data_IF_447120272763
#
_entry.id   IF_447120272763
#
_cell.length_a   1.000
_cell.length_b   1.000
_cell.length_c   1.000
_cell.angle_alpha   90.00
_cell.angle_beta   90.00
_cell.angle_gamma   90.00
#
_symmetry.space_group_name_H-M   'P 1'
#
loop_
_entity.id
_entity.type
_entity.pdbx_description
1 polymer ?
#
# COMPACT_ATOMS: atom_id res chain seq x y z
N UNK A 1 20.84 1.49 5.06
CA UNK A 1 20.31 3.19 5.69
C UNK A 1 19.16 3.00 5.48
N UNK A 2 17.93 3.79 6.14
CA UNK A 2 17.27 3.33 6.45
C UNK A 2 16.56 4.73 5.60
N UNK A 3 15.45 5.37 5.53
CA UNK A 3 14.47 6.46 4.45
C UNK A 3 13.34 6.56 5.44
N UNK A 4 13.81 7.86 5.94
CA UNK A 4 11.82 8.37 6.86
C UNK A 4 11.50 9.31 5.83
N UNK A 5 10.20 9.61 5.40
CA UNK A 5 9.22 10.68 5.02
C UNK A 5 8.92 11.37 6.29
N UNK A 6 9.15 12.39 6.24
CA UNK A 6 8.71 13.63 7.57
C UNK A 6 7.71 14.50 7.22
N UNK A 7 7.24 14.87 5.84
CA UNK A 7 6.57 15.88 5.29
C UNK A 7 6.25 15.63 3.50
N UNK A 8 5.03 15.38 3.58
CA UNK A 8 4.90 15.70 2.00
C UNK A 8 3.60 16.67 2.02
N UNK A 9 3.76 17.36 0.42
CA UNK A 9 3.20 18.50 0.37
C UNK A 9 2.58 18.33 -1.36
N UNK A 10 1.19 18.60 -1.43
CA UNK A 10 1.07 19.14 -3.33
C UNK A 10 1.21 20.45 -3.40
N UNK A 11 1.62 20.73 -4.55
CA UNK A 11 1.77 22.56 -4.65
C UNK A 11 1.74 22.39 -6.33
N UNK A 12 0.99 23.65 -6.68
CA UNK A 12 0.47 23.59 -8.21
C UNK A 12 2.01 22.79 -9.27
N UNK A 13 1.66 21.68 -9.97
CA UNK A 13 2.80 21.30 -10.53
C UNK A 13 3.85 20.56 -10.26
N UNK A 14 3.58 20.63 -8.89
CA UNK A 14 4.48 19.81 -7.99
C UNK A 14 4.09 19.14 -6.90
N UNK A 15 5.21 18.23 -6.49
CA UNK A 15 4.99 17.77 -5.07
C UNK A 15 5.91 17.64 -3.96
N UNK A 16 6.27 18.45 -3.12
CA UNK A 16 7.90 18.55 -2.53
C UNK A 16 7.38 17.31 -1.62
N UNK A 17 8.58 16.58 -1.08
CA UNK A 17 9.01 15.99 -0.17
C UNK A 17 10.24 15.82 0.96
N UNK A 18 9.91 16.13 2.30
CA UNK A 18 11.23 16.02 3.40
C UNK A 18 11.21 15.01 3.74
N UNK A 19 12.55 14.57 4.03
CA UNK A 19 12.70 13.17 5.26
C UNK A 19 13.86 13.30 5.05
N UNK A 20 14.48 12.04 6.32
CA UNK A 20 15.75 11.85 6.45
C UNK A 20 16.49 10.70 6.70
N UNK A 21 17.66 10.44 5.70
CA UNK A 21 17.90 8.84 5.54
C UNK A 21 19.25 8.88 6.88
N UNK A 22 19.15 7.66 7.56
CA UNK A 22 19.97 7.21 8.61
C UNK A 22 20.63 5.94 8.04
N UNK A 23 22.29 6.39 8.30
CA UNK A 23 23.08 5.22 7.90
C UNK A 23 23.92 4.59 9.51
N UNK A 24 23.33 3.32 9.34
CA UNK A 24 24.30 2.69 10.15
C UNK A 24 25.03 1.83 10.19
N UNK A 25 26.85 2.33 10.14
CA UNK A 25 28.19 1.81 9.56
C UNK A 25 28.88 0.94 10.50
N UNK A 26 28.84 0.18 10.55
CA UNK A 26 30.09 -1.08 11.27
C UNK A 26 31.12 -0.73 10.21
N UNK A 27 32.23 -0.43 11.50
CA UNK A 27 33.41 -0.59 11.45
C UNK A 27 34.73 -1.35 12.05
N UNK A 28 35.60 -1.32 11.85
CA UNK A 28 37.31 -1.37 12.69
C UNK A 28 38.26 -0.38 12.72
N UNK A 29 38.74 0.07 13.54
CA UNK A 29 39.73 1.29 14.16
C UNK A 29 40.58 0.98 14.85
N UNK A 30 41.71 1.10 14.26
CA UNK A 30 42.85 0.72 14.98
C UNK A 30 43.31 -1.03 15.81
N UNK A 31 42.53 -1.43 16.60
CA UNK A 31 42.45 -2.90 16.38
C UNK A 31 41.07 -3.56 15.66
N UNK A 32 41.38 -4.64 14.22
CA UNK A 32 40.57 -4.90 13.60
C UNK A 32 39.78 -5.44 14.13
N UNK A 33 40.15 -6.17 15.49
CA UNK A 33 39.08 -6.81 16.41
C UNK A 33 37.97 -6.47 16.99
N UNK A 34 38.22 -4.85 17.03
CA UNK A 34 37.24 -4.22 17.30
C UNK A 34 36.45 -3.59 17.22
N UNK A 35 35.08 -4.16 16.52
CA UNK A 35 34.03 -3.93 15.63
C UNK A 35 33.16 -2.42 16.25
N UNK A 36 33.03 -1.51 15.81
CA UNK A 36 32.62 -0.47 16.63
C UNK A 36 31.67 -0.10 15.70
N UNK A 37 30.30 1.05 15.52
CA UNK A 37 29.10 1.25 15.24
C UNK A 37 29.10 3.20 15.00
N UNK A 38 28.92 3.22 13.40
CA UNK A 38 28.28 4.96 13.73
C UNK A 38 27.13 5.24 12.93
N UNK A 39 25.85 5.77 13.81
CA UNK A 39 25.22 6.45 13.48
C UNK A 39 24.93 7.95 12.63
N UNK A 40 25.01 8.18 11.30
CA UNK A 40 25.40 9.22 10.69
C UNK A 40 23.81 9.31 9.89
N UNK A 41 22.89 10.42 9.98
CA UNK A 41 21.98 10.78 9.26
C UNK A 41 21.99 12.40 8.06
N UNK A 42 21.52 12.21 7.37
CA UNK A 42 21.20 13.24 6.24
C UNK A 42 19.48 13.67 5.88
N UNK A 43 19.35 14.92 6.16
CA UNK A 43 18.19 15.56 6.07
C UNK A 43 18.02 15.54 4.13
N UNK A 44 17.05 15.42 3.59
CA UNK A 44 16.99 15.82 2.36
C UNK A 44 15.24 16.31 1.72
N UNK A 45 15.44 17.49 0.95
CA UNK A 45 14.19 17.53 0.17
C UNK A 45 13.84 17.51 -1.23
N UNK A 46 13.29 17.29 -1.48
CA UNK A 46 13.00 16.82 -2.69
C UNK A 46 11.95 17.24 -3.76
N UNK A 47 11.63 17.71 -4.99
CA UNK A 47 10.54 18.08 -5.46
C UNK A 47 10.33 17.53 -6.40
N UNK A 48 8.97 16.87 -7.18
CA UNK A 48 8.55 15.76 -8.34
C UNK A 48 7.77 16.90 -9.16
N UNK A 49 7.83 17.20 -10.30
CA UNK A 49 6.99 17.63 -11.02
C UNK A 49 6.12 16.80 -11.33
N UNK A 50 5.01 16.89 -11.15
CA UNK A 50 3.49 16.45 -11.53
C UNK A 50 2.38 17.27 -11.83
N UNK A 51 2.12 17.72 -13.00
CA UNK A 51 1.63 18.82 -13.91
C UNK A 51 0.06 18.79 -13.24
N UNK A 52 -0.55 17.65 -12.97
CA UNK A 52 -1.69 17.71 -12.25
C UNK A 52 -1.82 18.00 -10.96
N UNK A 53 -1.06 18.29 -10.45
CA UNK A 53 -0.57 18.55 -8.76
C UNK A 53 -1.51 19.78 -8.68
N UNK A 54 -2.70 20.20 -7.25
CA UNK A 54 -3.12 21.49 -7.11
C UNK A 54 -2.73 21.12 -5.57
N UNK A 55 -3.06 22.25 -4.96
CA UNK A 55 -2.92 22.43 -3.30
C UNK A 55 -4.68 21.56 -2.62
N UNK A 56 -3.56 21.14 -1.77
CA UNK A 56 -4.34 20.62 -1.42
C UNK A 56 -5.27 18.95 -1.61
N UNK A 57 -4.35 18.61 -2.50
CA UNK A 57 -4.32 17.15 -2.85
C UNK A 57 -3.78 16.44 -1.58
N UNK A 58 -4.10 15.17 -1.81
CA UNK A 58 -4.04 13.81 -1.11
C UNK A 58 -2.87 13.53 -1.31
N UNK A 59 -1.35 13.60 -1.34
CA UNK A 59 0.09 12.98 -1.56
C UNK A 59 0.27 11.72 -0.86
N UNK A 60 0.08 10.66 -1.28
CA UNK A 60 0.69 9.35 -1.03
C UNK A 60 2.41 9.06 -1.40
N UNK A 61 3.48 9.15 -0.84
CA UNK A 61 4.40 9.30 -1.31
C UNK A 61 5.50 7.65 -0.89
N UNK A 62 6.01 7.00 -0.96
CA UNK A 62 6.58 5.65 -0.69
C UNK A 62 7.65 5.75 -1.26
N UNK A 63 9.04 5.65 0.02
CA UNK A 63 10.01 5.54 -0.20
C UNK A 63 10.87 4.98 -0.23
N UNK A 64 11.55 4.03 -0.88
CA UNK A 64 13.01 3.47 -0.61
C UNK A 64 14.24 3.55 -1.04
N UNK A 65 15.11 2.86 -0.30
CA UNK A 65 16.64 2.70 -0.45
C UNK A 65 16.97 1.93 -1.39
N UNK A 66 17.25 1.93 -2.97
CA UNK A 66 17.92 1.70 -4.32
C UNK A 66 19.29 1.48 -3.68
N UNK A 67 20.00 2.01 -3.37
CA UNK A 67 21.47 1.93 -3.45
C UNK A 67 21.79 2.51 -1.97
N UNK A 68 23.32 1.95 -1.63
CA UNK A 68 23.41 2.47 -0.33
C UNK A 68 24.92 2.35 -0.62
N UNK A 69 25.93 3.24 -0.75
CA UNK A 69 27.95 3.35 -0.59
C UNK A 69 28.25 4.09 0.37
N UNK A 70 29.62 3.14 1.21
CA UNK A 70 30.15 3.40 2.20
C UNK A 70 31.82 3.47 1.50
N UNK A 71 32.50 4.66 1.67
CA UNK A 71 33.98 4.47 1.50
C UNK A 71 34.58 5.16 2.47
N UNK A 72 35.78 4.58 2.93
CA UNK A 72 36.67 5.75 4.06
C UNK A 72 37.74 6.02 3.32
N UNK A 73 37.96 6.86 3.47
CA UNK A 73 39.29 7.91 2.93
C UNK A 73 39.77 9.18 3.95
N UNK A 74 40.84 9.04 4.34
CA UNK A 74 41.69 9.95 5.23
C UNK A 74 41.26 10.07 6.21
N UNK A 75 40.41 8.71 7.24
CA UNK A 75 39.99 9.21 8.58
C UNK A 75 38.11 9.48 8.67
N UNK A 76 37.85 9.76 7.58
CA UNK A 76 36.68 10.24 6.80
C UNK A 76 36.09 8.81 6.20
N UNK A 77 34.46 8.35 6.82
CA UNK A 77 33.77 8.32 5.56
C UNK A 77 32.94 9.02 4.74
N UNK A 78 32.73 8.47 4.00
CA UNK A 78 31.62 9.07 2.50
C UNK A 78 30.61 8.27 2.76
N UNK A 79 29.30 8.69 2.83
CA UNK A 79 28.29 7.81 3.00
C UNK A 79 27.23 8.48 1.77
N UNK A 80 26.71 7.48 0.86
CA UNK A 80 25.57 7.60 -0.05
C UNK A 80 24.83 7.18 -0.07
N UNK A 81 23.56 6.95 -0.44
CA UNK A 81 22.34 6.33 -0.47
C UNK A 81 21.16 7.26 -1.96
N UNK A 82 20.93 6.29 -2.45
CA UNK A 82 20.30 6.11 -3.60
C UNK A 82 18.78 6.22 -3.31
N UNK A 83 17.58 6.97 -3.40
CA UNK A 83 16.46 6.98 -2.71
C UNK A 83 15.34 6.59 -4.11
N UNK A 84 14.68 5.80 -4.09
CA UNK A 84 13.34 5.73 -5.29
C UNK A 84 12.15 5.91 -4.30
N UNK A 85 11.55 7.21 -4.59
CA UNK A 85 10.29 7.65 -5.05
C UNK A 85 9.19 7.58 -5.79
N UNK A 86 8.14 6.84 -5.27
CA UNK A 86 7.62 7.14 -5.50
C UNK A 86 5.65 7.46 -5.17
N UNK A 87 5.17 8.56 -6.00
CA UNK A 87 4.38 9.27 -5.73
C UNK A 87 2.72 9.14 -6.67
N UNK A 88 1.98 9.03 -5.27
CA UNK A 88 0.30 9.30 -5.99
C UNK A 88 -0.57 10.50 -5.39
N UNK A 89 -1.38 11.05 -6.34
CA UNK A 89 -2.39 12.16 -5.74
C UNK A 89 -3.19 12.01 -6.32
N UNK A 90 -4.22 12.15 -5.18
CA UNK A 90 -5.98 11.85 -5.16
C UNK A 90 -6.12 13.11 -4.74
N UNK A 91 -7.31 13.23 -5.55
CA UNK A 91 -8.35 14.41 -5.39
C UNK A 91 -9.57 14.21 -5.65
N UNK A 92 -10.49 14.66 -4.65
CA UNK A 92 -11.75 14.37 -4.48
C UNK A 92 -12.73 15.51 -5.24
N UNK A 93 -13.02 15.46 -6.25
CA UNK A 93 -14.12 16.58 -7.10
C UNK A 93 -15.21 16.12 -6.86
N UNK A 94 -15.98 16.92 -6.69
CA UNK A 94 -17.56 17.03 -6.67
C UNK A 94 -18.28 16.67 -8.12
N UNK A 95 -18.93 15.69 -8.27
CA UNK A 95 -19.28 15.25 -9.50
C UNK A 95 -21.01 16.01 -9.23
N UNK A 96 -21.46 16.44 -10.30
CA UNK A 96 -23.06 16.85 -10.50
C UNK A 96 -23.49 15.76 -11.28
N UNK A 97 -24.34 14.92 -11.13
CA UNK A 97 -25.58 13.77 -11.59
C UNK A 97 -26.78 14.04 -11.81
N UNK A 98 -27.41 14.11 -12.37
CA UNK A 98 -29.11 14.22 -12.21
C UNK A 98 -29.36 12.51 -12.20
N UNK A 99 -30.16 12.94 -10.89
CA UNK A 99 -30.58 11.87 -10.13
C UNK A 99 -32.54 11.63 -10.83
N UNK A 100 -32.98 12.26 -11.84
CA UNK A 100 -33.79 12.83 -12.21
C UNK A 100 -34.83 13.73 -13.10
N UNK A 101 -35.64 13.73 -13.13
CA UNK A 101 -36.13 14.84 -14.33
C UNK A 101 -37.70 15.21 -13.49
N UNK A 102 -38.05 16.37 -13.88
CA UNK A 102 -39.19 16.72 -13.07
C UNK A 102 -40.14 17.49 -14.06
N UNK A 103 -41.58 17.09 -14.17
CA UNK A 103 -42.58 17.63 -14.98
C UNK A 103 -42.62 17.25 -16.38
N UNK A 104 -41.96 15.91 -16.61
CA UNK A 104 -42.40 15.63 -18.20
C UNK A 104 -43.28 14.39 -17.78
N UNK A 105 -44.30 14.85 -19.02
CA UNK A 105 -45.46 14.31 -19.22
C UNK A 105 -44.79 12.46 -19.81
N UNK A 106 -45.54 11.69 -18.88
CA UNK A 106 -45.13 10.02 -19.60
C UNK A 106 -43.91 9.92 -19.31
N UNK A 107 -43.36 10.30 -18.06
CA UNK A 107 -42.22 9.87 -17.97
C UNK A 107 -41.51 9.00 -17.51
N UNK A 108 -40.46 7.72 -17.99
CA UNK A 108 -39.58 6.56 -17.91
C UNK A 108 -38.50 7.03 -17.59
N UNK A 109 -37.89 6.37 -16.53
CA UNK A 109 -36.54 6.68 -15.87
C UNK A 109 -36.29 5.31 -15.33
N UNK A 110 -35.17 4.65 -16.01
CA UNK A 110 -34.22 3.57 -16.16
C UNK A 110 -33.03 4.85 -14.31
N UNK A 111 -33.40 3.42 -13.51
CA UNK A 111 -32.13 3.66 -12.33
C UNK A 111 -31.14 2.78 -11.65
N UNK A 112 -30.63 3.16 -11.29
CA UNK A 112 -29.46 1.93 -10.63
C UNK A 112 -29.03 2.76 -9.32
N UNK A 113 -28.62 1.95 -8.24
CA UNK A 113 -27.95 1.94 -7.39
C UNK A 113 -27.11 2.22 -7.23
N UNK A 114 -25.61 3.25 -7.45
CA UNK A 114 -24.28 2.70 -7.66
C UNK A 114 -23.60 3.15 -5.91
N UNK A 115 -22.85 2.17 -5.88
CA UNK A 115 -21.71 2.15 -4.17
C UNK A 115 -20.76 3.32 -4.64
N UNK A 116 -20.85 4.97 -3.94
CA UNK A 116 -20.10 5.63 -4.64
C UNK A 116 -18.97 5.33 -2.83
N UNK A 117 -17.29 5.31 -3.29
CA UNK A 117 -16.47 5.70 -2.06
C UNK A 117 -16.02 6.85 -2.18
N UNK A 118 -15.53 7.62 -0.99
CA UNK A 118 -15.12 8.83 -0.59
C UNK A 118 -14.48 8.77 0.41
N UNK A 119 -13.42 9.49 0.48
CA UNK A 119 -12.88 9.86 2.10
C UNK A 119 -13.49 10.47 2.62
N UNK A 120 -13.73 9.91 4.08
CA UNK A 120 -14.43 10.15 5.03
C UNK A 120 -14.01 11.04 6.16
N UNK A 121 -12.68 10.13 6.42
CA UNK A 121 -12.28 10.75 7.71
C UNK A 121 -10.73 10.55 7.42
N UNK A 122 -9.80 11.43 8.16
CA UNK A 122 -8.01 10.73 8.41
C UNK A 122 -7.29 11.32 9.85
N UNK A 123 -6.16 10.84 10.01
CA UNK A 123 -5.87 11.66 11.07
C UNK A 123 -3.89 11.22 11.59
N UNK A 124 -3.34 11.57 11.99
CA UNK A 124 -2.23 11.04 12.10
C UNK A 124 -1.62 11.11 13.83
N UNK A 125 -1.03 10.86 14.28
CA UNK A 125 -0.56 10.63 15.68
C UNK A 125 0.64 10.29 15.57
N UNK A 126 1.58 11.18 15.92
CA UNK A 126 3.24 10.61 16.71
C UNK A 126 3.01 9.91 17.77
N UNK A 127 3.77 8.62 18.69
CA UNK A 127 3.45 7.89 19.23
C UNK A 127 4.93 7.30 20.07
N UNK A 128 5.49 7.30 21.21
CA UNK A 128 6.78 7.24 21.48
C UNK A 128 6.46 5.54 22.90
N UNK A 129 6.73 4.32 21.41
CA UNK A 129 6.52 3.33 22.31
C UNK A 129 7.78 2.82 23.16
N UNK A 130 7.39 2.39 24.50
CA UNK A 130 8.60 1.95 25.74
C UNK A 130 8.72 1.18 26.12
N UNK A 131 9.79 0.44 25.56
CA UNK A 131 9.21 -1.52 26.56
C UNK A 131 10.89 -1.91 26.89
N UNK A 132 10.70 -2.71 28.11
CA UNK A 132 12.28 -2.96 28.77
C UNK A 132 12.41 -5.04 28.16
N UNK A 133 13.33 -4.47 27.50
CA UNK A 133 14.17 -6.39 26.78
C UNK A 133 14.76 -7.06 27.65
N UNK A 134 14.47 -7.83 27.98
CA UNK A 134 15.72 -8.80 28.74
C UNK A 134 16.88 -9.29 27.52
N UNK A 135 17.85 -9.38 28.19
CA UNK A 135 19.40 -9.73 27.30
C UNK A 135 19.64 -11.11 28.09
N UNK A 136 19.95 -11.75 27.34
CA UNK A 136 20.09 -13.20 27.65
C UNK A 136 21.77 -13.27 28.19
N UNK A 137 22.12 -13.42 29.22
CA UNK A 137 23.63 -13.78 29.35
C UNK A 137 24.95 -13.89 28.88
N UNK A 138 24.44 -15.53 28.34
CA UNK A 138 25.37 -16.08 27.13
C UNK A 138 25.73 -15.50 25.81
N UNK A 139 25.11 -14.12 26.05
CA UNK A 139 25.60 -13.43 24.29
C UNK A 139 26.55 -12.60 24.79
N UNK A 140 27.04 -12.27 26.54
CA UNK A 140 28.34 -11.74 26.77
C UNK A 140 28.06 -10.22 25.71
N UNK A 141 27.40 -9.69 26.18
CA UNK A 141 27.02 -8.30 25.65
C UNK A 141 27.76 -7.39 26.01
N UNK A 142 28.65 -6.09 25.28
CA UNK A 142 29.91 -5.18 26.07
C UNK A 142 29.24 -4.04 25.56
N UNK A 143 28.63 -3.91 24.58
CA UNK A 143 27.71 -2.74 23.82
C UNK A 143 26.53 -3.10 23.07
N UNK A 144 25.91 -2.10 23.00
CA UNK A 144 24.64 -1.52 22.32
C UNK A 144 25.64 -1.21 21.08
N UNK A 145 25.31 -1.45 19.56
CA UNK A 145 26.07 -0.48 18.59
C UNK A 145 25.14 0.20 17.64
N UNK A 146 23.83 -0.30 17.40
CA UNK A 146 22.92 0.06 16.78
C UNK A 146 21.50 -0.18 16.56
N UNK A 147 20.42 0.01 16.36
CA UNK A 147 18.57 -0.73 16.36
C UNK A 147 18.38 -0.35 15.39
N UNK A 148 17.93 -1.28 14.65
CA UNK A 148 16.65 -0.69 13.53
C UNK A 148 15.05 -1.20 14.15
N UNK A 149 13.98 -1.06 14.01
CA UNK A 149 12.51 -1.44 13.73
C UNK A 149 12.07 -0.88 12.96
N UNK A 150 11.13 -2.41 12.62
CA UNK A 150 10.06 -1.94 11.44
C UNK A 150 8.45 -2.51 12.07
N UNK A 151 7.08 -1.08 11.76
CA UNK A 151 6.24 -1.82 12.55
C UNK A 151 5.29 -2.18 11.41
N UNK A 152 4.47 -3.11 12.10
CA UNK A 152 3.39 -3.56 11.54
C UNK A 152 2.28 -3.92 12.08
N UNK A 153 1.15 -3.12 11.26
CA UNK A 153 -0.09 -3.09 12.11
C UNK A 153 -0.83 -4.44 12.08
N UNK A 154 -1.58 -4.47 12.93
CA UNK A 154 -2.64 -5.98 13.01
C UNK A 154 -3.85 -5.57 12.91
N UNK A 155 -4.89 -4.51 13.53
CA UNK A 155 -5.68 -4.45 13.17
C UNK A 155 -6.03 -2.63 13.82
N UNK A 156 -7.02 -2.22 12.73
CA UNK A 156 -7.56 -0.63 12.68
C UNK A 156 -8.99 -0.50 13.40
N UNK A 157 -9.62 -0.32 14.40
CA UNK A 157 -10.71 0.01 14.86
C UNK A 157 -11.48 1.07 15.08
N UNK A 158 -12.53 1.07 14.29
CA UNK A 158 -13.10 3.10 14.30
C UNK A 158 -14.20 2.85 15.27
N UNK A 159 -13.74 4.53 15.62
CA UNK A 159 -15.10 4.83 17.14
C UNK A 159 -15.40 6.02 16.78
N UNK A 160 -16.23 6.69 17.40
CA UNK A 160 -16.73 8.05 17.22
C UNK A 160 -14.93 9.09 17.23
N UNK A 161 -15.02 9.77 16.12
CA UNK A 161 -13.91 10.86 16.08
C UNK A 161 -12.55 10.13 16.29
N UNK A 162 -12.59 9.12 16.70
CA UNK A 162 -11.23 8.27 16.49
C UNK A 162 -11.04 7.12 16.18
N UNK A 163 -9.83 6.22 15.85
CA UNK A 163 -9.75 5.19 15.63
C UNK A 163 -8.59 4.69 16.80
N UNK A 164 -8.53 3.48 16.76
CA UNK A 164 -7.59 2.72 17.55
C UNK A 164 -7.04 1.39 16.90
N UNK A 165 -5.41 1.74 16.92
CA UNK A 165 -4.70 0.87 15.51
C UNK A 165 -4.20 0.13 16.81
N UNK A 166 -3.84 -1.28 16.69
CA UNK A 166 -2.87 -2.24 16.87
C UNK A 166 -2.21 -2.64 16.57
N UNK A 167 -0.91 -3.10 16.82
CA UNK A 167 0.21 -3.91 16.10
C UNK A 167 1.61 -4.30 16.70
N UNK A 168 2.29 -4.43 16.25
CA UNK A 168 3.99 -4.39 16.89
C UNK A 168 5.10 -4.40 16.11
N UNK A 169 6.14 -3.31 16.80
CA UNK A 169 7.23 -3.26 16.42
C UNK A 169 8.45 -4.30 16.08
N UNK A 170 8.56 -4.74 15.80
CA UNK A 170 10.22 -5.97 15.21
C UNK A 170 11.10 -4.77 15.58
N UNK A 171 12.01 -5.20 16.29
CA UNK A 171 12.89 -4.40 16.82
C UNK A 171 14.51 -5.34 16.85
N UNK A 172 15.27 -4.94 15.90
CA UNK A 172 16.57 -5.31 15.97
C UNK A 172 17.78 -4.50 16.38
N UNK A 173 18.39 -5.36 17.27
CA UNK A 173 19.77 -4.71 18.51
C UNK A 173 21.12 -5.28 17.57
N UNK A 174 21.58 -4.49 17.16
CA UNK A 174 22.94 -5.35 16.96
C UNK A 174 23.67 -4.69 18.15
N UNK A 175 24.84 -5.49 18.59
CA UNK A 175 25.69 -5.55 19.81
C UNK A 175 27.28 -5.90 19.58
N UNK A 176 28.01 -5.41 20.37
CA UNK A 176 29.17 -5.82 20.10
C UNK A 176 29.43 -6.90 21.58
N UNK A 177 30.08 -7.87 21.23
CA UNK A 177 30.26 -9.60 22.69
C UNK A 177 31.60 -9.09 22.53
N UNK A 178 31.65 -9.69 24.04
CA UNK A 178 32.66 -9.92 24.58
C UNK A 178 33.39 -11.13 24.39
N UNK A 179 33.22 -11.86 23.61
CA UNK A 179 33.24 -12.98 22.45
C UNK A 179 34.41 -12.77 21.33
N UNK A 180 35.30 -13.12 21.81
CA UNK A 180 36.79 -13.10 19.96
C UNK A 180 36.09 -13.47 19.15
N UNK A 181 35.64 -14.85 19.31
CA UNK A 181 34.76 -15.64 18.59
C UNK A 181 33.81 -15.26 17.23
N UNK A 182 32.94 -14.12 18.19
CA UNK A 182 31.73 -13.76 17.78
C UNK A 182 31.56 -11.82 17.95
N UNK A 183 32.29 -11.13 17.70
CA UNK A 183 32.14 -10.07 18.09
C UNK A 183 30.96 -9.03 18.00
N UNK A 184 30.25 -9.94 16.71
CA UNK A 184 29.08 -9.39 17.05
C UNK A 184 27.76 -10.20 16.73
N UNK A 185 26.81 -9.51 17.93
CA UNK A 185 25.72 -10.31 17.90
C UNK A 185 24.72 -9.51 17.72
N UNK A 186 23.34 -10.13 17.68
CA UNK A 186 22.21 -9.32 17.37
C UNK A 186 21.18 -10.32 18.31
N UNK A 187 20.09 -9.63 18.65
CA UNK A 187 18.97 -9.46 19.39
C UNK A 187 17.50 -9.02 18.49
N UNK A 188 17.13 -9.98 18.96
CA UNK A 188 15.12 -9.45 18.10
C UNK A 188 14.37 -9.63 19.34
N UNK A 189 13.61 -8.29 19.19
CA UNK A 189 12.45 -7.99 20.35
C UNK A 189 11.20 -8.17 19.46
N UNK A 190 9.86 -8.30 19.85
CA UNK A 190 8.96 -7.74 19.42
C UNK A 190 7.76 -6.47 20.62
N UNK A 191 7.29 -5.58 20.46
CA UNK A 191 7.29 -4.99 21.31
C UNK A 191 6.06 -4.44 20.49
N UNK A 192 5.05 -4.57 21.43
CA UNK A 192 3.46 -4.46 21.38
C UNK A 192 2.59 -3.49 21.38
N UNK A 193 2.31 -2.58 20.64
CA UNK A 193 1.76 -1.28 21.01
C UNK A 193 -0.05 -1.25 20.16
N UNK A 194 -0.70 -0.62 20.96
CA UNK A 194 -2.06 -0.40 21.00
C UNK A 194 -2.23 1.40 21.21
N UNK A 195 -2.60 1.98 20.22
CA UNK A 195 -2.94 3.52 20.16
C UNK A 195 -4.01 3.89 19.70
N UNK A 196 -4.69 5.30 19.92
CA UNK A 196 -5.83 5.94 19.57
C UNK A 196 -5.19 6.99 19.22
N UNK A 197 -5.51 7.28 17.41
CA UNK A 197 -5.51 8.11 16.70
C UNK A 197 -6.96 9.07 16.39
N UNK A 198 -6.72 10.46 16.71
CA UNK A 198 -7.98 11.26 16.28
C UNK A 198 -8.78 11.09 14.80
N UNK A 199 -9.32 11.22 14.16
CA UNK A 199 -10.32 11.11 12.97
C UNK A 199 -10.87 12.69 12.98
N UNK A 200 -10.59 12.86 11.86
CA UNK A 200 -11.21 14.65 11.50
C UNK A 200 -11.79 14.37 10.34
N UNK A 201 -13.03 14.43 10.61
CA UNK A 201 -14.12 13.70 9.09
C UNK A 201 -15.47 13.31 9.79
N UNK A 202 -16.02 12.61 8.91
CA UNK A 202 -17.15 11.47 9.28
C UNK A 202 -16.76 10.49 9.10
N UNK A 203 -17.58 9.43 9.96
CA UNK A 203 -17.34 8.17 10.26
C UNK A 203 -17.31 7.28 8.82
N UNK A 204 -16.53 6.66 8.60
CA UNK A 204 -16.02 5.45 7.65
C UNK A 204 -16.21 4.07 7.71
N UNK A 205 -16.61 3.52 6.80
CA UNK A 205 -16.88 2.46 6.80
C UNK A 205 -15.68 0.68 6.88
N UNK A 206 -14.57 2.05 6.41
CA UNK A 206 -13.20 0.80 6.06
C UNK A 206 -12.16 2.06 6.54
N UNK A 207 -11.33 1.44 7.45
CA UNK A 207 -9.99 2.22 7.73
C UNK A 207 -8.97 1.19 7.37
N UNK A 208 -7.90 2.36 6.42
CA UNK A 208 -6.79 1.35 6.95
C UNK A 208 -5.54 2.70 7.65
N UNK A 209 -4.23 1.82 8.33
CA UNK A 209 -3.50 2.69 8.41
C UNK A 209 -2.21 2.21 8.36
N UNK A 210 -1.40 3.36 8.19
CA UNK A 210 0.10 3.43 7.85
C UNK A 210 0.77 3.63 8.83
N UNK A 211 2.01 2.64 9.76
CA UNK A 211 2.77 2.36 10.74
C UNK A 211 4.13 3.06 10.48
N UNK A 212 4.70 4.11 10.91
CA UNK A 212 6.09 4.29 10.01
C UNK A 212 7.05 4.41 11.29
N UNK A 213 8.14 3.71 11.34
CA UNK A 213 9.01 3.83 12.63
C UNK A 213 9.84 4.96 12.19
N UNK A 214 10.06 6.51 12.91
CA UNK A 214 10.61 7.79 12.67
C UNK A 214 11.68 7.82 13.61
N UNK A 215 11.73 7.30 14.55
CA UNK A 215 13.34 7.16 15.30
C UNK A 215 13.61 5.88 16.26
N UNK A 216 14.74 5.18 16.23
CA UNK A 216 14.88 4.20 17.33
C UNK A 216 15.72 4.20 18.25
N UNK A 217 16.09 4.57 19.75
CA UNK A 217 16.86 4.82 20.60
C UNK A 217 16.54 3.10 21.58
N UNK A 218 17.94 2.96 21.77
CA UNK A 218 17.94 1.90 23.17
C UNK A 218 19.42 2.04 23.72
N UNK A 219 19.04 1.94 25.05
CA UNK A 219 19.71 1.74 26.20
C UNK A 219 20.35 0.61 26.81
N UNK A 220 21.39 0.04 26.65
CA UNK A 220 21.52 -1.21 27.60
C UNK A 220 21.44 -0.80 28.95
N UNK A 221 20.83 -1.05 30.16
CA UNK A 221 21.01 -1.04 31.21
C UNK A 221 21.65 -2.60 32.24
N UNK A 222 22.23 -2.20 33.40
CA UNK A 222 22.55 -3.44 34.43
C UNK A 222 20.65 -3.57 35.11
N UNK A 223 20.84 -4.82 35.15
CA UNK A 223 19.32 -5.21 35.80
C UNK A 223 20.08 -5.35 37.55
N UNK A 224 18.69 -5.83 37.74
CA UNK A 224 18.48 -5.24 38.93
C UNK A 224 18.96 -7.01 39.65
N UNK A 225 19.45 -8.05 39.22
CA UNK A 225 20.22 -9.06 39.27
C UNK A 225 21.90 -8.73 39.30
N UNK A 226 22.59 -9.89 39.49
CA UNK A 226 24.22 -10.55 39.53
C UNK A 226 23.86 -10.37 37.77
N UNK A 227 24.28 -10.04 37.37
CA UNK A 227 24.61 -10.60 35.45
C UNK A 227 23.73 -10.33 34.78
N UNK A 228 22.51 -9.81 35.27
CA UNK A 228 20.79 -9.29 34.27
C UNK A 228 21.46 -8.20 33.58
N UNK A 229 21.08 -7.84 32.33
CA UNK A 229 20.86 -6.74 31.22
C UNK A 229 19.80 -6.95 31.05
N UNK A 230 19.34 -5.29 31.07
CA UNK A 230 18.25 -4.95 30.32
C UNK A 230 18.44 -4.26 29.01
N UNK A 231 17.13 -4.06 28.18
CA UNK A 231 17.64 -3.11 26.63
C UNK A 231 16.58 -2.22 26.87
N UNK A 232 16.37 -0.83 27.25
CA UNK A 232 15.06 -0.39 27.28
C UNK A 232 15.36 0.47 25.93
N UNK A 233 14.39 0.17 25.14
CA UNK A 233 13.81 0.59 23.87
C UNK A 233 12.76 1.46 23.64
N UNK A 234 13.15 2.79 22.99
CA UNK A 234 12.03 3.52 22.15
C UNK A 234 12.24 3.71 21.38
N UNK A 235 10.71 3.95 20.57
CA UNK A 235 10.44 3.67 19.31
C UNK A 235 9.62 4.78 19.21
N UNK A 236 9.86 6.09 18.19
CA UNK A 236 9.19 6.39 17.87
C UNK A 236 8.05 6.42 16.50
N UNK A 237 6.93 6.29 16.55
CA UNK A 237 5.88 5.99 15.65
C UNK A 237 5.06 6.47 15.38
N UNK A 238 5.09 6.99 14.05
CA UNK A 238 4.35 7.81 12.98
C UNK A 238 3.16 7.04 12.58
N UNK A 239 1.96 7.31 13.12
CA UNK A 239 0.68 6.66 12.55
C UNK A 239 -0.01 7.13 12.04
N UNK A 240 -0.40 6.86 10.84
CA UNK A 240 -1.72 7.62 9.47
C UNK A 240 -2.97 7.05 9.18
N UNK A 241 -4.18 7.11 9.86
CA UNK A 241 -4.98 6.25 9.70
C UNK A 241 -5.95 7.40 8.64
N UNK A 242 -6.23 6.42 7.95
CA UNK A 242 -7.32 6.84 6.47
C UNK A 242 -9.12 6.06 6.70
N UNK A 243 -10.13 6.54 6.84
CA UNK A 243 -11.27 5.94 6.79
C UNK A 243 -11.96 6.72 5.34
N UNK A 244 -12.68 5.85 4.59
CA UNK A 244 -13.60 5.39 3.60
C UNK A 244 -15.07 5.47 4.02
N UNK A 245 -15.78 6.26 3.47
CA UNK A 245 -16.86 5.85 3.50
C UNK A 245 -17.68 5.28 1.92
N UNK A 246 -18.26 3.91 2.07
CA UNK A 246 -19.30 3.52 0.76
C UNK A 246 -20.67 4.29 0.78
N UNK A 247 -21.32 5.47 -0.07
CA UNK A 247 -22.28 5.57 -0.04
C UNK A 247 -23.57 5.36 -1.23
N UNK A 248 -24.13 4.64 -0.89
CA UNK A 248 -25.21 4.19 -2.02
C UNK A 248 -25.95 5.91 -2.82
N UNK A 249 -25.69 5.91 -3.89
CA UNK A 249 -26.60 6.99 -4.33
C UNK A 249 -27.26 6.22 -5.86
N UNK A 250 -28.82 6.80 -5.51
CA UNK A 250 -29.70 6.14 -7.27
C UNK A 250 -29.38 7.14 -8.24
N UNK A 251 -28.77 6.69 -9.14
CA UNK A 251 -28.48 7.85 -10.35
C UNK A 251 -29.46 7.15 -11.15
N UNK A 252 -29.55 8.39 -12.33
CA UNK A 252 -30.49 8.10 -13.45
C UNK A 252 -29.71 7.65 -14.53
N UNK A 253 -29.77 6.27 -14.89
CA UNK A 253 -28.44 5.44 -16.39
C UNK A 253 -29.60 5.92 -17.39
N UNK A 254 -31.13 6.39 -17.61
CA UNK A 254 -31.38 6.69 -18.79
C UNK A 254 -32.99 7.16 -18.42
N UNK A 255 -33.67 7.98 -19.57
CA UNK A 255 -35.15 8.69 -19.31
C UNK A 255 -35.55 9.01 -21.00
N UNK A 256 -36.54 8.74 -20.73
CA UNK A 256 -37.32 9.14 -22.16
C UNK A 256 -39.15 9.27 -21.79
N UNK A 257 -39.73 9.99 -22.75
CA UNK A 257 -41.09 10.56 -22.12
C UNK A 257 -41.99 9.39 -23.40
N UNK A 258 -43.33 9.24 -22.95
CA UNK A 258 -43.86 8.79 -24.05
C UNK A 258 -44.82 9.35 -24.77
N UNK A 259 -44.76 10.46 -23.66
CA UNK A 259 -45.87 12.01 -24.56
C UNK A 259 -44.95 13.29 -24.34
N UNK A 260 -45.28 14.43 -24.73
CA UNK A 260 -44.48 15.48 -25.25
C UNK A 260 -43.28 15.68 -25.83
N UNK A 261 -42.32 16.20 -24.74
CA UNK A 261 -40.86 16.49 -25.75
C UNK A 261 -39.93 15.52 -25.82
N UNK A 262 -39.15 15.23 -26.74
CA UNK A 262 -37.77 13.79 -26.23
C UNK A 262 -37.22 14.15 -25.04
N UNK A 263 -36.91 13.45 -24.34
CA UNK A 263 -35.89 13.42 -23.70
C UNK A 263 -34.13 12.87 -24.32
N UNK A 264 -33.33 13.46 -24.12
CA UNK A 264 -32.18 13.04 -24.36
C UNK A 264 -30.98 13.01 -23.48
N UNK A 265 -30.81 11.83 -22.75
CA UNK A 265 -29.88 11.96 -21.69
C UNK A 265 -28.21 12.00 -22.11
N UNK A 266 -27.73 13.17 -21.66
CA UNK A 266 -26.37 13.49 -22.18
C UNK A 266 -25.30 12.63 -21.49
N UNK A 267 -24.74 11.38 -21.64
CA UNK A 267 -23.57 10.78 -20.58
C UNK A 267 -22.17 11.28 -21.01
N UNK A 268 -21.48 11.49 -19.80
CA UNK A 268 -20.06 11.61 -19.69
C UNK A 268 -19.31 10.57 -19.14
N UNK A 269 -18.19 9.94 -19.34
CA UNK A 269 -17.20 8.77 -18.89
C UNK A 269 -16.83 9.48 -17.60
N UNK A 270 -16.96 8.88 -16.03
CA UNK A 270 -16.71 9.55 -14.94
C UNK A 270 -15.89 8.15 -14.52
N UNK A 271 -14.88 8.65 -14.29
CA UNK A 271 -14.04 7.88 -13.22
C UNK A 271 -14.15 7.45 -11.61
N UNK A 272 -14.96 6.64 -11.61
CA UNK A 272 -14.88 6.75 -9.97
C UNK A 272 -13.98 5.28 -8.86
N UNK A 273 -13.72 5.94 -7.64
CA UNK A 273 -12.98 4.84 -6.67
C UNK A 273 -14.52 3.76 -6.91
N UNK A 274 -13.89 2.39 -7.11
CA UNK A 274 -14.80 1.13 -6.73
C UNK A 274 -14.41 0.47 -5.67
N UNK A 275 -12.92 0.17 -5.28
CA UNK A 275 -12.74 -0.29 -3.88
C UNK A 275 -11.09 0.26 -3.32
N UNK A 276 -11.42 0.49 -1.86
CA UNK A 276 -10.49 0.79 -1.54
C UNK A 276 -9.56 -0.13 -0.50
N UNK A 277 -8.25 -0.52 -0.88
CA UNK A 277 -7.65 -1.98 0.01
C UNK A 277 -6.49 -1.31 0.10
N UNK A 278 -5.69 -1.74 1.45
CA UNK A 278 -4.69 -1.81 1.93
C UNK A 278 -4.07 -3.23 2.20
N UNK A 279 -3.56 -3.99 2.14
CA UNK A 279 -3.09 -5.36 2.16
C UNK A 279 -1.56 -5.18 2.86
N UNK A 280 -1.92 -5.53 4.02
CA UNK A 280 -0.24 -5.99 4.81
C UNK A 280 -0.26 -7.55 5.30
N UNK A 281 0.69 -8.09 4.73
CA UNK A 281 0.95 -9.52 4.78
C UNK A 281 2.43 -9.68 5.17
N UNK A 282 2.99 -11.00 5.24
CA UNK A 282 4.25 -11.68 5.19
C UNK A 282 3.98 -12.95 4.72
N UNK A 283 5.50 -13.14 3.99
CA UNK A 283 6.01 -14.82 3.67
C UNK A 283 7.35 -15.53 4.55
N UNK A 284 7.36 -16.45 4.32
CA UNK A 284 9.12 -16.62 5.36
C UNK A 284 9.51 -17.49 3.49
N UNK A 285 10.41 -17.18 3.67
CA UNK A 285 11.81 -17.16 2.46
C UNK A 285 13.15 -17.77 3.01
N UNK A 286 13.36 -18.45 2.30
CA UNK A 286 15.00 -19.07 2.50
C UNK A 286 16.30 -18.93 1.49
N UNK A 287 17.06 -18.91 1.82
CA UNK A 287 18.27 -19.05 0.77
C UNK A 287 19.42 -19.46 0.67
N UNK A 288 20.45 -20.14 0.16
CA UNK A 288 21.66 -20.69 0.29
C UNK A 288 22.79 -19.59 -0.58
N UNK A 289 23.69 -18.99 0.81
CA UNK A 289 24.50 -18.32 -0.40
C UNK A 289 25.95 -19.09 -0.12
N UNK A 290 26.17 -19.07 -1.47
CA UNK A 290 27.93 -19.73 -2.09
C UNK A 290 28.75 -18.48 -1.77
N UNK A 291 29.54 -19.21 -0.74
CA UNK A 291 31.11 -18.61 -0.80
C UNK A 291 32.11 -18.59 -1.67
N UNK A 292 31.63 -19.04 -3.09
CA UNK A 292 32.85 -19.51 -3.76
C UNK A 292 33.41 -18.32 -4.13
N UNK A 293 34.81 -18.94 -4.09
CA UNK A 293 36.41 -17.75 -4.67
C UNK A 293 36.77 -16.72 -2.99
N UNK A 294 35.60 -17.55 -2.12
CA UNK A 294 36.07 -16.18 -0.25
C UNK A 294 36.53 -17.06 0.24
N UNK A 295 37.12 -16.94 1.38
CA UNK A 295 37.50 -17.13 3.16
C UNK A 295 36.63 -18.09 3.48
N UNK A 296 37.05 -19.36 3.68
CA UNK A 296 35.87 -19.96 4.36
C UNK A 296 34.98 -19.72 5.40
N UNK A 297 33.61 -20.15 5.50
CA UNK A 297 32.95 -19.07 6.90
C UNK A 297 33.40 -20.20 8.00
N UNK A 298 33.91 -19.29 9.33
CA UNK A 298 33.72 -20.36 10.56
C UNK A 298 32.39 -20.07 11.18
N UNK A 299 32.18 -18.64 11.40
CA UNK A 299 31.00 -17.99 12.24
C UNK A 299 30.40 -17.04 11.75
N UNK A 300 28.77 -17.09 10.51
CA UNK A 300 28.36 -16.04 10.38
C UNK A 300 28.17 -15.54 11.37
N UNK A 301 28.14 -13.82 11.88
CA UNK A 301 27.32 -13.07 12.16
C UNK A 301 26.42 -12.20 12.01
N UNK A 302 25.97 -12.00 10.94
CA UNK A 302 24.91 -11.34 10.53
C UNK A 302 24.86 -11.23 8.98
N UNK A 303 23.26 -10.93 8.28
CA UNK A 303 23.08 -10.63 6.92
C UNK A 303 22.39 -9.79 6.92
N UNK A 304 22.33 -8.55 6.32
CA UNK A 304 21.71 -7.86 5.94
C UNK A 304 20.92 -8.24 4.66
N UNK A 305 19.53 -7.76 4.26
CA UNK A 305 18.90 -8.19 2.92
C UNK A 305 17.65 -6.94 2.61
N UNK A 306 18.39 -6.58 1.30
CA UNK A 306 17.25 -6.11 0.42
C UNK A 306 16.75 -6.26 -0.63
N UNK A 307 15.52 -6.36 -0.69
CA UNK A 307 14.96 -6.89 -1.97
C UNK A 307 14.62 -5.49 -2.88
N UNK A 308 14.89 -6.19 -4.05
CA UNK A 308 15.15 -5.22 -5.30
C UNK A 308 14.15 -6.11 -5.88
N UNK A 309 12.51 -5.42 -6.21
CA UNK A 309 11.68 -6.11 -6.91
C UNK A 309 11.69 -5.89 -8.23
N UNK A 310 12.19 -6.72 -9.84
CA UNK A 310 11.98 -6.46 -10.84
C UNK A 310 10.78 -6.95 -11.74
N UNK A 311 9.74 -7.83 -11.05
CA UNK A 311 8.06 -7.96 -11.92
C UNK A 311 7.25 -8.52 -11.04
N UNK A 312 6.46 -7.98 -10.98
CA UNK A 312 5.00 -8.31 -10.53
C UNK A 312 3.78 -8.34 -11.43
N UNK A 313 3.63 -9.70 -10.83
CA UNK A 313 2.05 -10.55 -11.68
C UNK A 313 1.57 -11.23 -10.60
N UNK A 314 0.08 -11.43 -11.41
CA UNK A 314 -1.22 -12.11 -10.77
C UNK A 314 -1.55 -13.25 -11.78
N UNK A 315 -1.73 -14.16 -10.82
CA UNK A 315 -2.22 -15.41 -11.16
C UNK A 315 -2.54 -16.25 -10.09
N UNK A 316 -4.05 -16.24 -10.49
CA UNK A 316 -4.70 -17.48 -9.50
C UNK A 316 -5.31 -16.88 -7.70
N UNK A 317 -5.61 -15.26 -8.15
CA UNK A 317 -5.85 -15.44 -6.61
C UNK A 317 -4.59 -14.55 -6.16
N UNK A 318 -3.58 -14.83 -6.70
CA UNK A 318 -1.96 -14.51 -6.13
C UNK A 318 -1.69 -13.54 -6.81
N UNK A 319 -0.59 -12.45 -5.76
CA UNK A 319 0.32 -11.56 -6.53
C UNK A 319 1.37 -11.87 -6.12
N UNK A 320 2.32 -12.67 -7.39
CA UNK A 320 3.73 -13.04 -7.35
C UNK A 320 4.63 -12.00 -7.45
N UNK A 321 5.47 -11.68 -6.70
CA UNK A 321 6.33 -11.15 -6.67
C UNK A 321 7.66 -11.28 -7.08
N UNK A 322 8.74 -10.90 -7.82
CA UNK A 322 10.07 -11.69 -8.30
C UNK A 322 11.28 -10.71 -8.27
N UNK A 323 12.15 -10.58 -7.82
CA UNK A 323 13.50 -9.68 -8.00
C UNK A 323 14.58 -10.26 -7.84
N UNK A 324 15.54 -9.27 -7.27
CA UNK A 324 17.04 -9.93 -6.97
C UNK A 324 16.40 -9.20 -5.33
N UNK A 325 17.79 -10.25 -4.13
CA UNK A 325 17.70 -9.71 -2.87
C UNK A 325 19.63 -9.63 -2.66
N UNK A 326 19.74 -8.30 -2.79
CA UNK A 326 20.95 -7.98 -2.24
C UNK A 326 21.67 -8.40 -1.12
N UNK A 327 22.81 -9.39 -0.85
CA UNK A 327 22.62 -9.96 0.69
C UNK A 327 24.34 -9.21 1.19
N UNK A 328 24.12 -8.35 2.04
CA UNK A 328 25.97 -8.69 2.95
C UNK A 328 25.78 -9.45 4.32
N UNK A 329 26.65 -10.61 4.12
CA UNK A 329 26.95 -11.15 4.80
C UNK A 329 27.75 -10.50 5.69
N UNK A 330 27.70 -10.37 6.87
CA UNK A 330 29.34 -10.11 7.95
C UNK A 330 29.75 -11.86 9.32
N UNK A 331 30.70 -12.32 8.48
CA UNK A 331 31.58 -13.61 9.22
C UNK A 331 32.86 -13.76 9.39
N UNK A 332 33.07 -14.62 10.48
CA UNK A 332 34.42 -14.57 10.81
C UNK A 332 34.91 -16.16 9.97
N UNK A 333 36.51 -16.32 9.73
CA UNK A 333 36.91 -16.92 9.01
C UNK A 333 38.02 -17.68 10.05
N UNK A 334 38.65 -18.76 9.72
CA UNK A 334 39.58 -19.56 10.29
C UNK A 334 40.67 -18.90 10.60
N UNK A 335 41.34 -18.11 9.39
CA UNK A 335 42.37 -17.52 9.26
C UNK A 335 42.94 -16.22 10.16
N UNK A 336 41.51 -15.04 10.37
CA UNK A 336 41.53 -13.75 10.67
C UNK A 336 40.49 -14.24 11.85
N UNK A 337 40.68 -13.30 12.54
CA UNK A 337 39.92 -12.37 13.55
C UNK A 337 39.49 -11.29 13.60
N UNK A 338 39.26 -10.91 11.99
CA UNK A 338 38.38 -9.53 11.79
C UNK A 338 37.93 -10.25 11.09
N UNK A 339 36.50 -9.59 11.22
CA UNK A 339 35.42 -9.87 10.27
C UNK A 339 35.23 -9.63 8.69
N UNK A 340 35.23 -10.62 8.39
CA UNK A 340 34.76 -10.15 6.55
C UNK A 340 33.26 -10.05 6.23
N UNK A 341 33.73 -9.28 5.39
CA UNK A 341 32.12 -8.91 4.47
C UNK A 341 31.92 -9.46 2.94
N UNK A 342 30.91 -10.74 2.54
CA UNK A 342 30.69 -10.78 1.70
C UNK A 342 29.05 -10.12 1.15
N UNK A 343 29.33 -9.65 -0.44
CA UNK A 343 28.02 -9.22 -1.05
C UNK A 343 27.88 -9.78 -1.82
N UNK A 344 26.69 -10.56 -2.36
CA UNK A 344 26.26 -10.98 -3.12
C UNK A 344 24.71 -10.88 -3.72
N UNK A 345 24.25 -11.02 -5.17
CA UNK A 345 22.70 -10.79 -5.04
C UNK A 345 22.25 -12.07 -5.40
N UNK A 346 21.17 -12.82 -4.70
CA UNK A 346 20.43 -13.72 -4.84
C UNK A 346 18.82 -13.46 -5.68
N UNK A 347 18.20 -14.25 -6.58
CA UNK A 347 16.90 -14.05 -7.06
C UNK A 347 16.32 -14.50 -6.18
N UNK A 348 15.25 -14.04 -6.03
CA UNK A 348 13.76 -14.62 -4.98
C UNK A 348 12.67 -14.59 -5.79
N UNK A 349 11.50 -15.15 -5.38
CA UNK A 349 10.06 -15.18 -5.78
C UNK A 349 9.21 -15.46 -5.22
N UNK A 350 8.10 -14.81 -4.62
CA UNK A 350 7.09 -14.58 -3.38
C UNK A 350 6.13 -15.12 -3.85
N UNK A 351 4.94 -14.99 -3.06
CA UNK A 351 3.68 -15.44 -3.48
C UNK A 351 2.72 -15.24 -2.71
N UNK A 352 1.70 -14.16 -2.41
CA UNK A 352 0.99 -13.45 -1.97
C UNK A 352 -0.08 -13.95 -1.87
N UNK A 353 -0.96 -13.83 -1.03
CA UNK A 353 -3.15 -13.87 -1.17
C UNK A 353 -3.15 -12.62 -1.54
N UNK A 354 -3.46 -12.27 -2.55
CA UNK A 354 -3.96 -10.83 -2.73
C UNK A 354 -5.28 -10.56 -3.57
N UNK A 355 -6.20 -10.16 -3.51
CA UNK A 355 -7.26 -9.91 -4.50
C UNK A 355 -7.28 -8.80 -5.39
N UNK A 356 -6.18 -7.95 -5.25
CA UNK A 356 -6.11 -6.65 -5.96
C UNK A 356 -4.62 -6.61 -6.77
N UNK A 357 -4.40 -5.70 -7.59
CA UNK A 357 -3.39 -5.03 -8.57
C UNK A 357 -2.23 -4.59 -7.89
N UNK A 358 -1.79 -4.51 -6.81
CA UNK A 358 -1.39 -3.62 -6.03
C UNK A 358 0.39 -2.92 -6.67
N UNK A 359 0.21 -3.00 -7.64
CA UNK A 359 1.64 -3.15 -8.78
C UNK A 359 2.60 -1.93 -8.48
N UNK A 360 1.71 -1.05 -8.41
CA UNK A 360 2.61 0.22 -8.35
C UNK A 360 3.00 1.02 -6.77
N UNK A 361 2.09 0.29 -5.94
CA UNK A 361 2.36 1.15 -4.16
C UNK A 361 3.40 -0.52 -3.51
N UNK A 362 3.92 -0.99 -4.05
CA UNK A 362 4.37 -2.22 -3.13
C UNK A 362 5.35 -1.55 -2.84
N UNK A 363 5.57 -2.22 -1.40
CA UNK A 363 6.79 -2.03 -0.59
C UNK A 363 6.65 -3.30 0.35
N UNK A 364 8.35 -4.42 -0.07
CA UNK A 364 9.07 -5.23 0.80
C UNK A 364 9.90 -4.81 1.92
N UNK A 365 9.42 -5.57 3.23
CA UNK A 365 10.83 -5.38 4.25
C UNK A 365 10.79 -6.58 4.69
N UNK A 366 12.24 -7.08 4.89
CA UNK A 366 12.64 -8.47 5.72
C UNK A 366 12.89 -8.53 7.11
N UNK A 367 12.76 -9.21 7.78
CA UNK A 367 12.69 -8.88 8.98
C UNK A 367 13.29 -10.68 9.38
N UNK A 368 13.73 -10.78 10.48
CA UNK A 368 13.82 -12.37 11.49
C UNK A 368 14.87 -12.32 10.48
N UNK A 369 15.92 -12.23 10.10
CA UNK A 369 16.94 -13.13 9.44
C UNK A 369 17.58 -13.82 10.05
N UNK A 370 17.93 -15.49 9.97
CA UNK A 370 18.06 -16.27 10.64
C UNK A 370 19.07 -16.89 10.14
N UNK A 371 20.16 -17.22 10.27
CA UNK A 371 21.48 -17.54 10.12
C UNK A 371 21.73 -19.42 10.39
N UNK A 372 21.49 -19.84 9.12
CA UNK A 372 21.67 -21.39 9.86
C UNK A 372 22.13 -22.43 8.95
N UNK A 373 22.56 -23.75 8.84
CA UNK A 373 23.04 -24.27 8.38
C UNK A 373 24.35 -24.39 7.67
N UNK A 374 25.41 -23.87 8.32
CA UNK A 374 26.53 -23.31 8.07
C UNK A 374 27.69 -24.48 7.39
N UNK A 375 28.34 -24.33 6.61
CA UNK A 375 29.54 -25.32 6.21
C UNK A 375 30.46 -24.14 5.64
N UNK A 376 31.47 -24.50 5.52
CA UNK A 376 32.67 -23.92 5.19
C UNK A 376 32.36 -22.91 3.79
N UNK A 377 31.99 -23.55 3.07
CA UNK A 377 31.61 -22.81 1.98
C UNK A 377 30.28 -22.42 1.46
N UNK A 378 29.64 -22.47 2.70
CA UNK A 378 28.30 -21.96 2.29
C UNK A 378 27.53 -22.01 3.53
N UNK A 379 26.33 -20.80 3.75
CA UNK A 379 25.81 -19.92 4.57
C UNK A 379 23.91 -20.09 4.38
N UNK A 380 23.10 -20.66 5.10
CA UNK A 380 21.66 -20.86 4.73
C UNK A 380 21.19 -19.54 5.42
N UNK A 381 20.79 -18.53 4.64
CA UNK A 381 19.64 -17.78 5.14
C UNK A 381 18.43 -17.45 5.26
N UNK A 382 17.58 -18.04 6.48
CA UNK A 382 15.99 -17.75 6.45
C UNK A 382 15.60 -16.10 6.97
N UNK A 383 14.27 -15.62 6.49
CA UNK A 383 14.16 -14.57 6.55
C UNK A 383 12.31 -14.65 6.26
N UNK A 384 11.72 -13.66 6.92
CA UNK A 384 10.27 -13.45 6.78
C UNK A 384 10.43 -11.79 5.65
N UNK A 385 9.80 -11.87 4.98
CA UNK A 385 9.35 -10.71 3.57
C UNK A 385 7.36 -10.60 3.80
N UNK A 386 7.76 -8.88 4.60
CA UNK A 386 6.54 -8.42 4.79
C UNK A 386 6.30 -7.80 3.42
N UNK A 387 5.14 -7.90 2.56
CA UNK A 387 4.27 -7.05 1.70
C UNK A 387 3.46 -5.95 2.46
N UNK A 388 3.70 -4.70 2.35
CA UNK A 388 2.72 -3.55 2.43
C UNK A 388 2.15 -3.21 1.17
N UNK A 389 0.80 -2.63 0.44
CA UNK A 389 0.56 -2.27 -0.62
C UNK A 389 -0.84 -1.37 -0.36
N UNK A 390 -1.04 -0.47 -1.19
CA UNK A 390 -1.77 0.52 -1.16
C UNK A 390 -2.51 0.81 -2.54
N UNK A 391 -3.99 0.54 -2.36
CA UNK A 391 -4.34 0.15 -4.12
C UNK A 391 -5.89 1.18 -4.01
N UNK A 392 -6.13 1.65 -4.86
CA UNK A 392 -7.62 2.29 -4.99
C UNK A 392 -8.37 1.40 -6.68
N UNK A 393 -8.86 0.99 -6.30
CA UNK A 393 -9.49 -0.01 -7.84
C UNK A 393 -10.90 1.37 -8.75
N UNK A 394 -9.92 2.05 -9.78
CA UNK A 394 -10.74 2.81 -10.53
C UNK A 394 -11.65 2.02 -11.10
N UNK A 395 -12.71 2.68 -11.91
CA UNK A 395 -13.39 1.92 -13.01
C UNK A 395 -14.20 2.98 -13.52
N UNK A 396 -14.38 3.53 -15.35
CA UNK A 396 -15.18 4.03 -15.85
C UNK A 396 -16.48 3.98 -15.88
N UNK A 397 -17.45 4.34 -15.83
CA UNK A 397 -18.74 4.46 -15.89
C UNK A 397 -19.22 5.49 -16.93
N UNK A 398 -20.17 5.51 -17.91
CA UNK A 398 -21.11 6.20 -18.48
C UNK A 398 -21.92 7.16 -16.96
N UNK A 399 -21.94 8.52 -16.83
CA UNK A 399 -23.51 8.56 -16.11
C UNK A 399 -23.98 10.09 -16.52
N UNK A 400 -25.20 10.18 -16.44
CA UNK A 400 -25.59 10.83 -17.34
C UNK A 400 -25.68 12.00 -16.39
N UNK A 401 -24.96 13.17 -16.80
CA UNK A 401 -24.86 14.28 -16.39
C UNK A 401 -25.58 15.85 -16.70
N UNK A 402 -26.27 15.29 -17.67
CA UNK A 402 -27.41 16.56 -18.12
C UNK A 402 -28.27 15.58 -18.86
N UNK A 403 -29.66 16.56 -19.45
CA UNK A 403 -30.66 16.20 -19.98
C UNK A 403 -31.24 17.34 -20.58
N UNK A 404 -30.95 16.92 -22.06
CA UNK A 404 -31.98 17.97 -22.99
C UNK A 404 -33.54 17.37 -23.64
N UNK A 405 -33.84 18.46 -23.71
CA UNK A 405 -34.92 18.51 -24.55
C UNK A 405 -35.36 18.58 -25.71
N UNK A 406 -36.12 18.05 -26.43
CA UNK A 406 -36.10 18.54 -28.30
C UNK A 406 -37.56 17.93 -28.49
N UNK A 407 -37.91 19.18 -29.46
CA UNK A 407 -39.88 18.86 -29.91
C UNK A 407 -39.64 17.20 -31.07
N UNK A 408 -40.39 16.80 -30.00
CA UNK A 408 -41.25 15.52 -30.77
C UNK A 408 -41.87 15.56 -31.52
N UNK A 409 -42.02 15.04 -32.98
CA UNK A 409 -43.39 14.60 -33.66
C UNK A 409 -44.31 13.89 -33.30
N UNK A 410 -45.66 14.06 -32.53
CA UNK A 410 -46.56 12.91 -31.99
C UNK A 410 -46.53 11.65 -32.39
N UNK A 411 -46.55 10.44 -32.07
CA UNK A 411 -46.41 9.40 -32.90
C UNK A 411 -47.86 8.67 -33.57
N UNK A 412 -48.33 8.99 -35.14
CA UNK A 412 -49.43 8.07 -35.24
C UNK A 412 -50.32 7.01 -34.19
N UNK A 413 -51.60 7.28 -34.17
CA UNK A 413 -51.94 6.37 -33.32
C UNK A 413 -52.36 4.73 -34.48
N UNK A 414 -52.40 3.79 -33.58
CA UNK A 414 -52.35 2.68 -34.15
C UNK A 414 -51.61 1.42 -33.43
N UNK A 415 -51.92 -0.07 -34.02
CA UNK A 415 -51.22 -0.89 -34.35
C UNK A 415 -49.87 -1.26 -34.86
N UNK A 416 -48.74 -1.11 -34.39
CA UNK A 416 -47.20 -1.39 -34.63
C UNK A 416 -46.38 -2.65 -34.83
N UNK A 417 -46.13 -3.42 -35.78
CA UNK A 417 -44.96 -4.53 -35.57
C UNK A 417 -43.80 -4.35 -35.68
N UNK A 418 -42.82 -4.53 -34.99
CA UNK A 418 -41.58 -3.95 -35.64
C UNK A 418 -40.89 -5.84 -34.55
N UNK A 419 -39.40 -6.15 -34.80
CA UNK A 419 -38.65 -6.65 -34.95
C UNK A 419 -37.23 -6.09 -33.91
N UNK A 420 -37.24 -7.04 -32.74
CA UNK A 420 -36.07 -6.61 -32.09
C UNK A 420 -34.64 -6.86 -32.56
N UNK A 421 -33.79 -5.89 -32.23
CA UNK A 421 -32.81 -5.78 -33.06
C UNK A 421 -31.81 -7.20 -31.75
N UNK A 422 -30.46 -7.31 -32.06
CA UNK A 422 -28.98 -8.14 -31.24
C UNK A 422 -29.17 -7.17 -30.05
N UNK A 423 -29.04 -7.74 -28.66
CA UNK A 423 -28.66 -6.38 -27.79
C UNK A 423 -29.29 -5.79 -27.23
N UNK A 424 -30.65 -5.48 -27.77
CA UNK A 424 -32.37 -4.79 -27.26
C UNK A 424 -32.99 -5.62 -25.98
N UNK A 425 -33.19 -4.82 -24.86
CA UNK A 425 -33.82 -5.45 -24.15
C UNK A 425 -35.27 -4.23 -24.02
N UNK A 426 -36.34 -4.78 -23.44
CA UNK A 426 -37.34 -4.20 -23.49
C UNK A 426 -37.31 -2.22 -23.29
N UNK A 427 -35.92 -1.91 -22.33
CA UNK A 427 -36.39 -0.76 -22.11
C UNK A 427 -35.80 -0.03 -23.46
N UNK A 428 -35.27 -0.84 -24.29
CA UNK A 428 -34.36 -0.09 -25.60
C UNK A 428 -35.51 0.16 -26.35
N UNK A 429 -36.37 -1.13 -26.84
CA UNK A 429 -37.88 -0.95 -27.80
C UNK A 429 -38.71 0.00 -27.09
N UNK A 430 -39.19 -0.06 -25.85
CA UNK A 430 -39.84 0.85 -25.25
C UNK A 430 -39.35 2.28 -25.69
N UNK A 431 -38.39 2.61 -25.16
CA UNK A 431 -37.67 4.50 -25.63
C UNK A 431 -37.65 4.14 -27.10
N UNK A 432 -37.30 3.53 -27.81
CA UNK A 432 -37.68 3.67 -29.57
C UNK A 432 -38.37 3.78 -29.63
N UNK A 433 -39.82 3.42 -29.64
CA UNK A 433 -40.90 3.63 -29.46
C UNK A 433 -41.92 4.33 -28.91
N UNK A 434 -41.17 4.86 -27.96
CA UNK A 434 -41.97 5.90 -26.88
C UNK A 434 -42.99 5.57 -25.78
N UNK A 435 -42.84 4.24 -25.85
CA UNK A 435 -44.19 3.32 -25.15
C UNK A 435 -43.78 2.95 -23.47
N UNK A 436 -44.49 2.87 -22.93
CA UNK A 436 -44.60 2.21 -21.38
C UNK A 436 -43.70 0.75 -21.33
N UNK A 437 -42.69 0.47 -20.47
CA UNK A 437 -42.27 -0.70 -20.35
C UNK A 437 -43.39 -1.61 -20.00
N UNK A 438 -44.41 -1.07 -19.01
CA UNK A 438 -45.64 -2.20 -18.44
C UNK A 438 -46.37 -2.47 -19.32
N UNK A 439 -46.85 -1.44 -20.43
CA UNK A 439 -47.23 -1.85 -21.76
C UNK A 439 -46.95 -2.58 -22.99
N UNK A 440 -45.47 -2.46 -23.05
CA UNK A 440 -44.92 -3.30 -24.09
C UNK A 440 -44.90 -5.05 -23.45
N UNK A 441 -44.56 -4.89 -22.20
CA UNK A 441 -44.16 -6.41 -21.70
C UNK A 441 -45.83 -7.15 -21.82
N UNK A 442 -47.23 -6.26 -21.17
CA UNK A 442 -48.35 -6.85 -21.04
C UNK A 442 -48.93 -7.37 -22.82
N UNK A 443 -48.45 -6.83 -23.68
CA UNK A 443 -49.04 -7.15 -25.19
C UNK A 443 -47.43 -7.89 -25.64
N UNK A 444 -46.63 -8.33 -25.38
CA UNK A 444 -45.47 -9.04 -25.79
C UNK A 444 -44.70 -9.89 -24.50
N UNK A 445 -45.74 -10.72 -23.42
CA UNK A 445 -45.55 -11.60 -22.39
C UNK A 445 -44.16 -12.29 -22.84
N UNK A 446 -43.89 -12.45 -23.91
CA UNK A 446 -42.39 -14.01 -24.44
C UNK A 446 -41.64 -13.11 -24.62
N UNK A 447 -41.68 -11.82 -24.94
CA UNK A 447 -40.23 -11.17 -25.13
C UNK A 447 -38.93 -10.89 -24.62
N UNK A 448 -37.94 -11.74 -24.92
CA UNK A 448 -36.51 -12.04 -24.09
C UNK A 448 -35.55 -10.98 -24.17
N UNK A 449 -35.04 -10.57 -23.47
CA UNK A 449 -34.34 -9.15 -23.32
C UNK A 449 -32.50 -9.79 -24.04
N UNK A 450 -32.23 -9.23 -25.17
CA UNK A 450 -31.16 -9.40 -25.75
C UNK A 450 -31.33 -10.14 -26.83
N UNK A 451 -32.58 -10.44 -27.35
CA UNK A 451 -32.64 -11.76 -28.32
C UNK A 451 -33.37 -10.94 -29.49
N UNK A 452 -32.34 -11.23 -30.47
CA UNK A 452 -32.84 -10.74 -32.36
C UNK A 452 -34.12 -11.36 -32.63
N UNK A 453 -35.02 -10.41 -33.71
CA UNK A 453 -35.62 -11.45 -34.44
C UNK A 453 -36.77 -11.72 -34.21
N UNK A 454 -37.26 -11.15 -32.33
CA UNK A 454 -38.37 -11.43 -32.27
C UNK A 454 -39.46 -10.53 -32.41
N UNK A 455 -40.82 -11.04 -32.29
CA UNK A 455 -41.86 -10.01 -33.25
C UNK A 455 -42.18 -9.26 -32.21
N UNK A 456 -42.80 -8.23 -32.30
CA UNK A 456 -42.86 -7.23 -31.32
C UNK A 456 -44.07 -6.37 -31.32
N UNK A 457 -45.31 -6.36 -30.65
CA UNK A 457 -46.62 -6.00 -31.06
C UNK A 457 -46.35 -4.36 -30.02
N UNK A 458 -46.82 -3.12 -30.69
CA UNK A 458 -46.85 -2.50 -30.30
C UNK A 458 -48.32 -1.31 -30.41
N UNK A 459 -48.72 -0.71 -29.46
CA UNK A 459 -49.81 0.20 -29.71
C UNK A 459 -49.59 1.73 -28.96
N UNK A 460 -49.90 2.58 -29.82
CA UNK A 460 -50.14 4.11 -30.16
C UNK A 460 -51.15 4.79 -29.74
N UNK A 461 -51.48 5.21 -28.26
CA UNK A 461 -52.91 5.29 -28.15
C UNK A 461 -53.20 6.87 -28.38
N UNK A 462 -54.25 7.48 -29.42
CA UNK A 462 -54.56 8.76 -29.64
C UNK A 462 -54.52 9.75 -27.92
N UNK A 463 -53.26 10.14 -27.98
CA UNK A 463 -53.30 11.76 -26.87
C UNK A 463 -54.09 12.25 -27.18
#
# INVERSE_FOLDING_TARGET
AMAVLEQTDAQPGRVDAEGKVTFHVLYTQGDPTLVSALEASAEFTHSVDFPGAEDGMAAVLSLSVEHVEASAQGGRLHLMAILKAQTRLFSDEPLSVVTGVHRAEGLMLKTETLSCLSAAASGTREVLVREECELADVLQIADTLYATAFATVQDVMGGEEKATVSGNILLEVVHRSQMPSRPVVVTRHTLPFEETVPLLGENGDSLCCDAVVKDVAVLSQEGTGEGERTLRAEVLLGLTVRATASRDVCLMLDAYTTQGDLLEPVTQPVQRALKHHQLHTAESGKMKLLLDGQPPARTPLRASLRPIVTDVSRSGGKLNVEGMMEVTLLYMTDDSDVPQTYQTEEPFRMSYTCELCCQDSLQLTPSNIELTGITSDRVEVKYILHLSCYDVLLGDEPLVTDVTEQPAQPAEPGILLCFSQAGEGVWDIAKRYRVSCDSLKRMNPDLQDGVAGQQVILWHRQG
#
